data_IF_302022644282
#
_entry.id   IF_302022644282
#
_cell.length_a   1.000
_cell.length_b   1.000
_cell.length_c   1.000
_cell.angle_alpha   90.00
_cell.angle_beta   90.00
_cell.angle_gamma   90.00
#
_symmetry.space_group_name_H-M   'P 1'
#
loop_
_entity.id
_entity.type
_entity.pdbx_description
1 polymer ?
#
# COMPACT_ATOMS: atom_id res chain seq x y z
N UNK A 1 15.60 8.50 1.88
CA UNK A 1 15.03 10.16 1.30
C UNK A 1 15.53 9.61 -0.38
N UNK A 2 14.19 9.34 -1.31
CA UNK A 2 14.59 9.57 -2.33
C UNK A 2 14.50 10.45 -3.64
N UNK A 3 14.84 10.61 -4.55
CA UNK A 3 14.96 11.59 -5.26
C UNK A 3 14.62 10.94 -6.43
N UNK A 4 13.46 12.13 -7.23
CA UNK A 4 12.21 11.76 -8.58
C UNK A 4 12.44 12.87 -9.23
N UNK A 5 13.13 12.52 -10.70
CA UNK A 5 13.37 13.69 -11.15
C UNK A 5 12.57 13.04 -12.85
N UNK A 6 12.57 14.30 -13.68
CA UNK A 6 11.56 14.48 -14.86
C UNK A 6 10.50 15.08 -14.63
N UNK A 7 10.11 15.73 -15.49
CA UNK A 7 8.92 16.51 -15.64
C UNK A 7 7.68 15.27 -15.80
N UNK A 8 7.49 14.37 -16.02
CA UNK A 8 6.52 13.55 -15.68
C UNK A 8 6.32 12.99 -14.60
N UNK A 9 7.32 12.02 -14.51
CA UNK A 9 7.45 11.50 -13.13
C UNK A 9 7.45 12.52 -11.75
N UNK A 10 8.17 13.48 -11.65
CA UNK A 10 7.60 14.54 -10.71
C UNK A 10 5.96 15.15 -10.61
N UNK A 11 5.63 15.44 -11.81
CA UNK A 11 4.13 15.74 -11.71
C UNK A 11 3.03 14.94 -11.52
N UNK A 12 3.37 12.89 -11.78
CA UNK A 12 2.79 12.05 -11.35
C UNK A 12 3.10 11.67 -9.88
N UNK A 13 3.96 12.11 -9.36
CA UNK A 13 4.30 11.97 -7.39
C UNK A 13 3.50 13.09 -7.48
N UNK A 14 3.63 13.90 -7.81
CA UNK A 14 2.55 15.20 -6.86
C UNK A 14 1.35 15.01 -7.16
N UNK A 15 0.71 14.19 -8.10
CA UNK A 15 -0.59 14.03 -8.16
C UNK A 15 -0.82 12.46 -7.47
N UNK A 16 0.05 11.74 -7.39
CA UNK A 16 -0.08 10.48 -6.28
C UNK A 16 -0.47 10.94 -5.08
N UNK A 17 0.10 12.34 -4.45
CA UNK A 17 -0.11 12.87 -2.74
C UNK A 17 1.24 12.42 -1.98
N UNK A 18 2.13 11.84 -2.36
CA UNK A 18 3.88 11.90 -2.21
C UNK A 18 3.91 13.07 -0.81
N UNK A 19 4.47 12.77 0.15
CA UNK A 19 5.28 13.86 0.73
C UNK A 19 6.33 14.22 0.30
N UNK A 20 5.97 15.87 -0.29
CA UNK A 20 7.47 15.98 -0.83
C UNK A 20 8.17 17.05 0.23
N UNK A 21 9.54 16.46 0.26
CA UNK A 21 10.20 17.82 1.07
C UNK A 21 10.30 18.99 0.82
N UNK A 22 10.56 18.71 -0.65
CA UNK A 22 11.47 20.08 -1.90
C UNK A 22 11.32 19.78 -2.88
N UNK A 23 11.95 20.46 -3.82
CA UNK A 23 11.80 20.70 -4.86
C UNK A 23 13.26 21.46 -5.31
N UNK A 24 13.92 21.04 -6.88
CA UNK A 24 15.00 21.62 -7.48
C UNK A 24 14.37 21.87 -8.77
N UNK A 25 14.35 23.31 -9.02
CA UNK A 25 14.14 23.47 -10.37
C UNK A 25 14.94 24.59 -11.05
N UNK A 26 15.29 24.26 -12.03
CA UNK A 26 16.11 24.36 -12.86
C UNK A 26 15.75 26.02 -13.54
N UNK A 27 16.68 27.54 -13.34
CA UNK A 27 16.32 28.57 -13.42
C UNK A 27 16.45 28.74 -14.88
N UNK A 28 15.11 28.51 -15.96
CA UNK A 28 15.23 29.12 -17.08
C UNK A 28 14.81 30.73 -17.69
N UNK A 29 15.84 30.93 -17.86
CA UNK A 29 15.67 32.69 -18.05
C UNK A 29 14.73 32.79 -20.14
N UNK A 30 13.55 33.00 -19.57
CA UNK A 30 12.77 33.16 -20.75
C UNK A 30 12.55 32.26 -22.01
N UNK A 31 11.96 30.79 -21.35
CA UNK A 31 11.49 29.72 -22.17
C UNK A 31 9.71 29.35 -21.10
N UNK A 32 8.89 29.94 -21.44
CA UNK A 32 7.60 28.88 -20.63
C UNK A 32 7.07 27.80 -21.18
N UNK A 33 7.73 27.27 -19.80
CA UNK A 33 7.25 25.64 -20.27
C UNK A 33 6.09 25.75 -19.58
N UNK A 34 4.90 25.27 -20.19
CA UNK A 34 3.60 24.84 -19.29
C UNK A 34 3.71 23.45 -18.37
N UNK A 35 4.45 22.81 -18.76
CA UNK A 35 4.28 21.59 -17.46
C UNK A 35 5.39 22.12 -16.54
N UNK A 36 6.47 22.94 -16.76
CA UNK A 36 7.07 23.27 -15.53
C UNK A 36 6.13 24.05 -14.65
N UNK A 37 5.52 25.02 -15.07
CA UNK A 37 4.70 26.02 -14.92
C UNK A 37 3.60 25.11 -14.04
N UNK A 38 3.09 24.14 -14.46
CA UNK A 38 2.15 23.20 -13.82
C UNK A 38 2.73 22.28 -12.49
N UNK A 39 3.82 21.94 -12.39
CA UNK A 39 4.59 21.48 -11.67
C UNK A 39 5.07 22.46 -10.72
N UNK A 40 5.48 23.85 -11.07
CA UNK A 40 5.39 25.08 -10.19
C UNK A 40 3.81 25.42 -9.14
N UNK A 41 3.00 25.13 -9.90
CA UNK A 41 2.11 25.56 -9.38
C UNK A 41 1.32 24.58 -8.09
N UNK A 42 1.41 23.63 -8.60
CA UNK A 42 0.77 22.47 -7.95
C UNK A 42 2.18 22.17 -6.61
N UNK A 43 3.25 22.12 -6.72
CA UNK A 43 4.02 22.15 -5.39
C UNK A 43 3.62 23.64 -4.24
N UNK A 44 3.79 24.88 -4.88
CA UNK A 44 2.86 25.94 -4.32
C UNK A 44 1.84 25.66 -3.31
N UNK A 45 0.58 24.99 -4.16
CA UNK A 45 -0.89 24.60 -3.00
C UNK A 45 -0.70 23.60 -2.43
N UNK A 46 0.99 23.10 -2.22
CA UNK A 46 1.15 22.10 -0.57
C UNK A 46 2.33 22.75 -0.29
N UNK A 47 2.55 23.99 -0.33
CA UNK A 47 3.47 24.50 0.38
C UNK A 47 4.88 23.97 0.25
N UNK A 48 4.85 23.30 -0.93
CA UNK A 48 6.48 22.32 -0.87
C UNK A 48 7.91 23.27 -1.44
N UNK A 49 8.46 23.60 -0.37
CA UNK A 49 9.81 25.13 -0.59
C UNK A 49 10.60 24.37 -2.06
N UNK A 50 10.14 25.25 -2.46
CA UNK A 50 11.26 25.20 -4.21
C UNK A 50 12.44 26.20 -4.47
N UNK A 51 13.57 25.69 -4.95
CA UNK A 51 14.43 25.81 -5.30
C UNK A 51 15.15 26.30 -6.42
N UNK A 52 15.26 27.44 -6.63
CA UNK A 52 15.97 27.71 -8.18
C UNK A 52 17.23 27.38 -8.34
N UNK A 53 17.64 26.50 -9.36
CA UNK A 53 19.17 25.80 -9.25
C UNK A 53 19.85 26.22 -11.12
N UNK A 54 20.90 26.50 -10.96
CA UNK A 54 21.77 26.37 -12.48
C UNK A 54 22.03 25.17 -12.89
N UNK A 55 22.39 25.32 -14.09
CA UNK A 55 22.75 24.02 -14.76
C UNK A 55 23.62 23.27 -14.24
N UNK A 56 25.00 23.62 -13.80
CA UNK A 56 25.70 23.46 -12.98
C UNK A 56 25.25 22.19 -11.94
N UNK A 57 24.05 22.82 -10.95
CA UNK A 57 23.45 21.68 -10.10
C UNK A 57 22.98 20.35 -10.80
N UNK A 58 22.23 20.94 -12.36
CA UNK A 58 21.74 19.81 -12.32
C UNK A 58 22.71 18.57 -13.61
N UNK A 59 23.73 19.48 -14.05
CA UNK A 59 25.16 18.27 -14.62
C UNK A 59 25.34 17.58 -13.80
N UNK A 60 25.39 17.25 -12.10
CA UNK A 60 25.75 16.12 -11.65
C UNK A 60 24.72 14.94 -11.40
N UNK A 61 23.26 15.54 -12.13
CA UNK A 61 22.36 14.25 -11.43
C UNK A 61 22.54 13.65 -13.18
N UNK A 62 22.54 11.96 -12.66
CA UNK A 62 22.60 11.04 -13.42
C UNK A 62 21.20 10.79 -13.67
N UNK A 63 21.21 10.86 -15.36
CA UNK A 63 19.84 10.87 -15.78
C UNK A 63 18.68 11.70 -16.53
N UNK A 64 17.62 11.65 -17.06
CA UNK A 64 17.25 12.52 -18.19
C UNK A 64 16.05 13.31 -16.79
N UNK A 65 16.49 14.25 -16.00
CA UNK A 65 16.22 15.52 -15.51
C UNK A 65 15.08 16.33 -15.51
N UNK A 66 15.28 16.83 -17.12
CA UNK A 66 14.42 17.80 -17.62
C UNK A 66 14.47 19.29 -16.65
N UNK A 67 15.34 19.39 -16.11
CA UNK A 67 15.39 20.55 -15.33
C UNK A 67 14.39 20.51 -14.20
N UNK A 68 14.20 19.31 -13.44
CA UNK A 68 13.36 19.09 -12.12
C UNK A 68 13.89 17.78 -11.72
N UNK A 69 13.33 18.31 -9.94
CA UNK A 69 14.02 17.31 -8.77
C UNK A 69 13.43 17.43 -8.10
N UNK A 70 12.53 16.49 -7.40
CA UNK A 70 12.04 16.73 -6.12
C UNK A 70 12.52 15.77 -4.91
N UNK A 71 12.43 16.09 -3.82
CA UNK A 71 13.14 15.12 -2.61
C UNK A 71 11.51 14.62 -1.72
N UNK A 72 11.28 13.32 -1.84
CA UNK A 72 10.47 12.76 -1.04
C UNK A 72 10.65 12.08 0.44
N UNK A 73 10.11 12.11 1.25
CA UNK A 73 9.75 11.75 2.41
C UNK A 73 9.92 10.14 2.24
N UNK A 74 10.88 9.43 3.16
CA UNK A 74 10.06 7.80 2.83
C UNK A 74 8.81 8.24 3.46
N UNK A 75 7.93 7.18 3.38
CA UNK A 75 6.53 6.78 4.17
C UNK A 75 6.85 6.20 5.52
N UNK A 76 6.58 6.45 6.53
CA UNK A 76 6.16 5.78 7.94
C UNK A 76 5.68 5.05 8.19
N UNK A 77 5.70 3.62 8.50
CA UNK A 77 4.89 2.63 8.85
C UNK A 77 4.88 2.76 10.25
N UNK A 78 4.06 2.54 10.54
CA UNK A 78 3.34 2.27 11.75
C UNK A 78 3.96 0.88 12.26
N UNK A 79 3.97 0.87 13.91
CA UNK A 79 4.37 -0.01 14.64
C UNK A 79 3.27 -1.29 14.86
N UNK A 80 3.17 -2.43 14.96
CA UNK A 80 2.32 -3.26 14.97
C UNK A 80 1.42 -2.99 16.41
N UNK A 81 2.18 -2.22 17.06
CA UNK A 81 1.07 -2.13 18.61
C UNK A 81 0.17 -0.76 18.60
N UNK A 82 0.37 0.10 17.13
CA UNK A 82 -0.56 1.04 17.17
C UNK A 82 -1.75 0.50 16.17
N UNK A 83 -1.88 -1.21 15.77
CA UNK A 83 -3.12 -1.61 15.19
C UNK A 83 -3.95 -2.48 16.41
N UNK A 84 -3.11 -2.74 17.60
CA UNK A 84 -3.52 -3.55 18.50
C UNK A 84 -5.13 -2.94 18.84
N UNK A 85 -5.56 -2.04 18.83
CA UNK A 85 -6.74 -1.72 19.54
C UNK A 85 -7.78 -1.65 17.94
N UNK A 86 -7.32 -1.43 17.21
CA UNK A 86 -8.17 -1.61 15.92
C UNK A 86 -8.86 -3.22 15.72
N UNK A 87 -10.14 -2.81 14.59
CA UNK A 87 -11.41 -4.12 14.50
C UNK A 87 -10.51 -4.93 13.55
N UNK A 88 -10.78 -4.45 12.13
CA UNK A 88 -10.41 -5.63 10.93
C UNK A 88 -8.99 -4.85 10.45
N UNK A 89 -8.09 -5.83 10.08
CA UNK A 89 -6.88 -5.96 10.09
C UNK A 89 -6.06 -6.25 8.36
N UNK A 90 -5.62 -6.23 7.84
CA UNK A 90 -5.02 -7.25 6.58
C UNK A 90 -3.68 -7.25 6.63
N UNK A 91 -3.38 -8.27 6.30
CA UNK A 91 -2.04 -9.25 6.46
C UNK A 91 -1.83 -9.67 5.38
N UNK A 92 -0.31 -9.30 4.65
CA UNK A 92 0.16 -9.53 3.70
C UNK A 92 1.14 -10.38 3.41
N UNK A 93 1.74 -11.81 3.10
CA UNK A 93 2.53 -12.83 3.37
C UNK A 93 3.32 -13.00 1.96
N UNK A 94 4.12 -11.63 1.94
CA UNK A 94 4.88 -11.78 0.80
C UNK A 94 4.05 -11.45 -0.62
N UNK A 95 3.20 -10.11 -0.42
CA UNK A 95 2.92 -9.29 -1.84
C UNK A 95 3.94 -8.40 -1.90
N UNK A 96 4.89 -8.81 -3.23
CA UNK A 96 5.91 -8.40 -4.09
C UNK A 96 5.67 -7.21 -4.70
N UNK A 97 4.90 -6.97 -5.23
CA UNK A 97 3.88 -6.29 -6.60
C UNK A 97 3.48 -4.74 -5.78
N UNK A 98 4.28 -3.76 -6.28
CA UNK A 98 3.55 -2.41 -5.73
C UNK A 98 2.12 -2.19 -6.14
N UNK A 99 1.68 -2.63 -7.30
CA UNK A 99 0.37 -2.39 -8.25
C UNK A 99 -0.61 -3.53 -7.15
N UNK A 100 -0.31 -4.57 -6.77
CA UNK A 100 -1.12 -5.06 -5.98
C UNK A 100 -1.68 -4.42 -4.06
N UNK A 101 -0.05 -4.01 -3.91
CA UNK A 101 -0.21 -3.56 -2.62
C UNK A 101 -1.03 -2.19 -2.46
N UNK A 102 -0.96 -1.50 -3.97
CA UNK A 102 -2.09 -0.05 -3.97
C UNK A 102 -3.41 -0.59 -3.91
N UNK A 103 -3.54 -1.38 -4.75
CA UNK A 103 -4.90 -2.15 -4.85
C UNK A 103 -5.28 -2.50 -3.43
N UNK A 104 -4.76 -3.14 -3.04
CA UNK A 104 -5.19 -3.73 -1.37
C UNK A 104 -5.44 -2.82 -0.58
N UNK A 105 -4.64 -1.61 -0.72
CA UNK A 105 -4.45 -0.83 0.34
C UNK A 105 -5.84 0.08 0.05
N UNK A 106 -6.00 0.50 -1.12
CA UNK A 106 -7.56 0.74 -1.79
C UNK A 106 -8.71 0.46 -1.18
N UNK A 107 -8.78 -0.74 -1.91
CA UNK A 107 -10.12 -1.45 -1.12
C UNK A 107 -10.32 -1.90 0.05
N UNK A 108 -8.90 -2.03 1.44
CA UNK A 108 -9.10 -2.07 2.43
C UNK A 108 -9.43 -0.67 3.16
N UNK A 109 -9.36 0.43 2.60
CA UNK A 109 -9.61 1.86 3.46
C UNK A 109 -11.32 2.25 2.84
N UNK A 110 -11.88 1.70 1.22
CA UNK A 110 -12.64 2.10 1.43
C UNK A 110 -14.04 1.63 1.54
N UNK A 111 -13.42 0.11 2.16
CA UNK A 111 -14.47 -1.26 2.88
C UNK A 111 -14.02 -0.59 4.36
N UNK A 112 -13.49 0.29 5.36
CA UNK A 112 -13.20 0.10 6.36
C UNK A 112 -12.77 -0.85 7.25
N UNK A 113 -11.44 -1.18 6.24
CA UNK A 113 -10.44 -1.93 7.19
C UNK A 113 -9.69 -0.69 7.78
N UNK A 114 -9.43 -1.23 9.00
CA UNK A 114 -8.79 -0.12 9.85
C UNK A 114 -6.82 -0.10 9.71
N UNK A 115 -6.54 -1.07 9.04
CA UNK A 115 -4.99 -1.26 9.11
C UNK A 115 -4.45 -2.48 8.10
N UNK A 116 -3.18 -2.05 7.78
CA UNK A 116 -2.30 -3.42 6.93
C UNK A 116 -1.27 -3.40 7.65
N UNK A 117 -0.90 -4.98 7.77
CA UNK A 117 0.43 -5.42 8.30
C UNK A 117 1.27 -5.93 6.96
N UNK A 118 2.46 -5.63 6.59
CA UNK A 118 3.35 -6.22 5.50
C UNK A 118 4.70 -6.29 6.40
N UNK A 119 5.39 -7.01 5.79
CA UNK A 119 6.45 -7.91 6.27
C UNK A 119 7.81 -6.68 5.84
N UNK A 120 8.92 -6.76 6.51
CA UNK A 120 10.26 -6.00 6.30
C UNK A 120 10.64 -6.75 5.00
N UNK A 121 10.91 -7.99 4.92
CA UNK A 121 11.33 -8.65 4.07
C UNK A 121 10.24 -9.32 2.86
N UNK A 122 10.81 -9.28 1.33
CA UNK A 122 10.00 -9.79 0.39
C UNK A 122 8.38 -9.27 0.17
N UNK A 123 8.48 -8.08 0.39
CA UNK A 123 6.96 -7.77 0.55
C UNK A 123 7.56 -6.06 -0.35
N UNK A 124 6.30 -5.21 -1.20
CA UNK A 124 6.69 -4.58 -1.74
C UNK A 124 6.33 -3.25 -0.78
N UNK A 125 7.26 -2.03 -0.92
CA UNK A 125 7.56 -1.04 0.06
C UNK A 125 6.16 0.49 -0.71
N UNK A 126 6.13 0.76 0.30
CA UNK A 126 5.40 2.21 -0.22
C UNK A 126 6.30 3.33 -1.10
N UNK A 127 5.80 3.43 -2.41
CA UNK A 127 6.83 4.03 -3.38
C UNK A 127 5.52 4.99 -4.09
N UNK A 128 5.77 5.36 -5.01
CA UNK A 128 5.26 6.22 -5.75
C UNK A 128 3.92 5.32 -6.57
N UNK A 129 4.40 3.91 -7.17
CA UNK A 129 3.47 3.64 -7.53
C UNK A 129 2.21 2.64 -6.69
N UNK A 130 2.24 3.04 -5.37
CA UNK A 130 1.59 2.60 -4.34
C UNK A 130 0.85 3.51 -4.10
N UNK A 131 1.49 5.00 -3.79
CA UNK A 131 0.35 6.23 -3.89
C UNK A 131 -0.32 6.27 -5.40
N UNK A 132 -0.21 5.79 -6.71
CA UNK A 132 -0.68 6.07 -7.53
C UNK A 132 -1.71 5.47 -7.54
N UNK A 133 -1.64 3.84 -7.06
CA UNK A 133 -2.43 2.67 -7.22
C UNK A 133 -3.58 2.95 -5.49
N UNK A 134 -3.36 3.43 -4.92
CA UNK A 134 -4.09 3.57 -3.59
C UNK A 134 -5.02 4.95 -4.00
N UNK A 135 -4.79 5.94 -4.94
CA UNK A 135 -5.51 6.65 -5.39
C UNK A 135 -6.22 7.62 -4.07
N UNK A 136 -5.14 7.67 -2.93
CA UNK A 136 -4.61 8.77 -1.73
C UNK A 136 -5.35 7.54 -0.70
N UNK A 137 -6.12 6.34 -1.07
CA UNK A 137 -6.45 5.80 0.92
C UNK A 137 -4.87 5.29 1.43
N UNK A 138 -3.72 5.44 1.32
CA UNK A 138 -3.08 5.32 1.87
C UNK A 138 -2.54 5.88 2.95
N UNK A 139 -3.33 7.52 2.53
CA UNK A 139 -3.25 8.57 4.22
C UNK A 139 -3.99 8.59 5.08
N UNK A 140 -5.48 7.69 5.06
CA UNK A 140 -6.02 7.42 5.49
C UNK A 140 -6.20 5.65 6.65
N UNK A 141 -5.38 4.91 6.09
CA UNK A 141 -4.83 3.67 6.44
C UNK A 141 -3.94 3.60 7.30
N UNK A 142 -4.20 2.72 8.27
CA UNK A 142 -2.55 2.72 9.13
C UNK A 142 -2.03 1.40 8.07
N UNK A 143 -0.42 1.58 7.99
CA UNK A 143 0.93 0.43 7.48
C UNK A 143 1.36 -0.01 8.35
N UNK A 144 1.51 -0.96 9.18
CA UNK A 144 2.51 -1.55 10.09
C UNK A 144 3.62 -2.69 9.36
N UNK A 145 4.96 -2.30 9.80
CA UNK A 145 6.15 -2.71 8.88
C UNK A 145 6.33 -3.91 10.14
N UNK A 146 6.34 -4.88 9.94
CA UNK A 146 6.93 -5.97 10.89
C UNK A 146 8.15 -6.70 10.45
N UNK A 147 9.02 -6.84 10.75
CA UNK A 147 10.28 -8.06 11.10
C UNK A 147 9.41 -9.35 10.49
N UNK A 148 8.81 -9.84 11.68
CA UNK A 148 8.06 -11.03 11.33
C UNK A 148 6.63 -11.63 11.24
N UNK A 149 5.86 -11.99 10.10
CA UNK A 149 4.95 -11.98 9.99
C UNK A 149 4.01 -13.03 10.92
N UNK A 150 4.77 -14.43 11.13
CA UNK A 150 4.23 -15.33 11.83
C UNK A 150 4.35 -14.69 13.73
N UNK A 151 5.14 -13.79 13.92
CA UNK A 151 4.86 -13.74 15.45
C UNK A 151 4.33 -12.22 15.62
N UNK A 152 3.95 -11.19 14.66
CA UNK A 152 3.00 -10.00 14.72
C UNK A 152 1.16 -10.80 14.53
N UNK A 153 0.86 -12.36 13.84
CA UNK A 153 -0.17 -12.94 14.07
C UNK A 153 -0.20 -13.59 15.64
N UNK A 154 0.80 -14.04 15.94
CA UNK A 154 0.60 -14.12 17.51
C UNK A 154 0.34 -13.38 18.75
N UNK A 155 0.68 -12.08 18.15
CA UNK A 155 0.76 -10.64 18.76
C UNK A 155 -0.38 -10.50 18.97
N UNK A 156 -1.47 -10.20 17.61
CA UNK A 156 -2.70 -9.40 17.29
C UNK A 156 -3.52 -10.87 18.08
N UNK A 157 -3.70 -11.95 17.93
CA UNK A 157 -4.37 -12.88 18.14
C UNK A 157 -4.65 -12.87 20.09
N UNK A 158 -3.51 -12.49 20.97
CA UNK A 158 -3.61 -11.43 21.90
C UNK A 158 -4.12 -10.61 22.71
N UNK A 159 -4.90 -9.63 21.61
CA UNK A 159 -5.25 -8.61 21.38
C UNK A 159 -6.95 -9.19 20.98
N UNK A 160 -7.27 -10.82 20.45
CA UNK A 160 -8.56 -10.93 20.65
C UNK A 160 -8.94 -10.96 18.89
N UNK A 161 -8.15 -10.80 17.75
CA UNK A 161 -8.40 -11.03 16.96
C UNK A 161 -8.60 -12.55 15.47
N UNK A 162 -9.18 -12.56 15.52
CA UNK A 162 -9.37 -13.81 14.92
C UNK A 162 -8.95 -13.75 13.49
N UNK A 163 -7.76 -14.70 12.85
CA UNK A 163 -7.08 -14.68 12.46
C UNK A 163 -7.34 -15.79 10.90
N UNK A 164 -7.79 -15.39 10.04
CA UNK A 164 -8.55 -16.55 8.91
C UNK A 164 -7.34 -16.51 7.66
N UNK A 165 -6.57 -17.33 7.01
CA UNK A 165 -5.63 -17.10 5.90
C UNK A 165 -7.01 -17.63 4.97
N UNK A 166 -6.27 -16.84 3.78
CA UNK A 166 -6.81 -17.09 2.32
C UNK A 166 -6.39 -18.31 1.59
N UNK A 167 -7.06 -19.29 1.15
CA UNK A 167 -6.11 -20.21 0.11
C UNK A 167 -7.54 -21.20 -0.30
N UNK A 168 -7.32 -21.60 -1.60
CA UNK A 168 -8.35 -21.98 -2.50
C UNK A 168 -8.60 -23.19 -2.25
N UNK A 169 -7.64 -23.82 -1.45
CA UNK A 169 -7.90 -25.33 -0.78
C UNK A 169 -8.68 -25.52 0.30
N UNK A 170 -9.07 -24.63 0.89
CA UNK A 170 -9.73 -24.27 2.02
C UNK A 170 -10.99 -25.24 2.09
N UNK A 171 -11.50 -25.92 3.21
CA UNK A 171 -12.59 -26.75 3.51
C UNK A 171 -13.59 -25.83 3.53
N UNK A 172 -13.55 -24.69 4.45
CA UNK A 172 -14.04 -23.61 4.61
C UNK A 172 -14.72 -22.46 4.06
N UNK A 173 -15.73 -22.12 3.02
CA UNK A 173 -16.24 -21.11 2.45
C UNK A 173 -16.27 -19.89 3.03
N UNK A 174 -15.60 -18.60 2.57
CA UNK A 174 -15.87 -17.47 3.20
C UNK A 174 -16.92 -16.78 3.52
N UNK A 175 -17.88 -17.15 3.14
CA UNK A 175 -19.08 -16.73 2.74
C UNK A 175 -20.31 -17.69 4.27
N UNK A 176 -19.64 -18.32 4.98
CA UNK A 176 -19.85 -19.41 5.70
C UNK A 176 -19.38 -19.28 7.20
N UNK A 177 -18.00 -18.66 7.35
CA UNK A 177 -16.80 -18.34 8.10
C UNK A 177 -17.39 -17.13 8.72
N UNK A 178 -17.16 -16.86 10.19
CA UNK A 178 -18.18 -15.45 10.75
C UNK A 178 -16.79 -14.70 10.67
N UNK A 179 -17.09 -13.46 9.94
CA UNK A 179 -15.95 -12.60 9.77
C UNK A 179 -16.23 -11.42 10.85
N UNK A 180 -17.00 -11.38 11.69
CA UNK A 180 -17.91 -10.51 12.83
C UNK A 180 -16.71 -9.87 14.04
N UNK A 181 -16.75 -8.25 14.10
CA UNK A 181 -15.94 -8.71 15.20
C UNK A 181 -14.91 -8.22 14.90
N UNK A 182 -13.56 -8.35 15.96
CA UNK A 182 -11.79 -8.41 15.77
C UNK A 182 -11.18 -9.43 14.94
N UNK A 183 -11.08 -8.97 13.28
CA UNK A 183 -10.61 -10.09 12.40
C UNK A 183 -9.67 -9.38 11.74
N UNK A 184 -8.61 -10.50 11.09
CA UNK A 184 -7.31 -10.06 10.25
C UNK A 184 -7.61 -11.32 9.29
N UNK A 185 -7.71 -10.49 7.98
CA UNK A 185 -7.90 -11.40 7.09
C UNK A 185 -6.01 -11.81 6.12
N UNK A 186 -5.78 -12.53 6.16
CA UNK A 186 -4.20 -12.78 5.71
C UNK A 186 -4.25 -13.35 4.08
N UNK A 187 -3.43 -12.54 3.54
CA UNK A 187 -3.17 -13.19 2.03
C UNK A 187 -2.13 -13.24 1.57
N UNK A 188 -1.60 -14.04 0.50
CA UNK A 188 -0.40 -14.66 0.25
C UNK A 188 -0.04 -13.96 -1.11
N UNK A 189 1.45 -14.87 -1.71
CA UNK A 189 1.81 -14.43 -2.71
C UNK A 189 0.92 -15.00 -3.86
N UNK A 190 0.68 -14.48 -4.74
CA UNK A 190 -0.27 -15.19 -6.22
C UNK A 190 0.27 -16.37 -6.53
N UNK A 191 1.76 -16.84 -6.51
CA UNK A 191 1.89 -18.06 -7.43
C UNK A 191 2.06 -18.79 -6.44
N UNK A 192 2.67 -18.61 -4.73
CA UNK A 192 2.71 -19.45 -3.90
C UNK A 192 1.61 -19.25 -2.63
N UNK A 193 0.71 -18.41 -2.62
CA UNK A 193 -0.12 -18.62 -1.31
C UNK A 193 0.52 -18.21 -0.12
N UNK A 194 0.30 -18.86 0.68
CA UNK A 194 0.29 -18.35 2.35
C UNK A 194 1.40 -19.17 2.37
N UNK A 195 2.70 -18.86 3.16
CA UNK A 195 3.48 -19.79 3.77
C UNK A 195 3.18 -20.29 4.81
N UNK A 196 3.40 -21.73 4.71
CA UNK A 196 3.57 -23.00 5.79
C UNK A 196 3.23 -22.35 7.09
N UNK A 197 3.86 -21.55 7.52
CA UNK A 197 3.90 -20.79 9.22
C UNK A 197 2.83 -20.39 9.35
N UNK A 198 2.66 -19.38 8.45
CA UNK A 198 1.49 -18.40 8.04
C UNK A 198 0.27 -19.35 8.24
N UNK A 199 -0.06 -20.17 7.82
CA UNK A 199 -1.01 -20.91 7.34
C UNK A 199 -1.30 -21.75 8.96
N UNK A 200 -0.42 -22.02 9.55
CA UNK A 200 -0.29 -22.94 10.94
C UNK A 200 -1.13 -22.08 12.14
N UNK A 201 -0.43 -20.43 12.16
CA UNK A 201 -0.57 -19.55 12.75
C UNK A 201 -2.39 -18.74 12.71
N UNK A 202 -2.83 -19.02 11.89
CA UNK A 202 -4.26 -18.99 11.56
C UNK A 202 -4.81 -19.46 11.77
N UNK A 203 -6.09 -18.86 12.66
CA UNK A 203 -7.41 -19.95 13.48
C UNK A 203 -7.89 -20.88 12.42
N UNK A 204 -7.86 -20.43 11.24
CA UNK A 204 -8.99 -20.91 10.46
C UNK A 204 -8.19 -20.57 8.79
N UNK A 205 -8.10 -21.65 7.56
CA UNK A 205 -8.54 -21.61 6.56
C UNK A 205 -9.49 -21.07 5.76
N UNK A 206 -9.83 -20.30 4.94
CA UNK A 206 -10.70 -19.93 4.15
C UNK A 206 -10.94 -19.71 2.97
N UNK A 207 -12.14 -20.14 1.97
CA UNK A 207 -11.50 -19.88 0.73
C UNK A 207 -12.75 -19.10 -0.24
N UNK A 208 -12.68 -18.40 -1.22
CA UNK A 208 -13.17 -18.07 -2.31
C UNK A 208 -14.29 -19.16 -2.83
N UNK A 209 -15.42 -19.21 -3.02
CA UNK A 209 -15.94 -20.09 -3.98
C UNK A 209 -15.66 -19.47 -5.09
N UNK A 210 -15.26 -20.91 -6.09
CA UNK A 210 -14.94 -20.19 -7.81
C UNK A 210 -15.91 -21.68 -8.27
N UNK A 211 -16.48 -21.12 -9.63
CA UNK A 211 -16.71 -22.27 -10.62
C UNK A 211 -16.56 -22.25 -11.51
N UNK A 212 -15.05 -21.32 -11.81
CA UNK A 212 -14.50 -21.42 -13.34
C UNK A 212 -13.64 -22.58 -13.23
N UNK A 213 -12.51 -22.64 -14.22
CA UNK A 213 -11.57 -23.72 -14.57
C UNK A 213 -9.88 -22.86 -13.72
N UNK A 214 -10.03 -21.82 -13.35
CA UNK A 214 -9.08 -21.42 -12.93
C UNK A 214 -9.12 -21.73 -11.35
N UNK A 215 -7.57 -21.88 -11.32
CA UNK A 215 -7.61 -22.03 -9.40
C UNK A 215 -7.34 -21.06 -8.84
N UNK A 216 -7.40 -19.97 -8.80
CA UNK A 216 -6.53 -18.75 -8.22
C UNK A 216 -7.02 -16.95 -8.71
N UNK A 217 -7.06 -16.23 -7.87
CA UNK A 217 -7.61 -15.34 -8.81
C UNK A 217 -6.08 -14.11 -8.10
N UNK A 218 -5.92 -13.26 -8.72
CA UNK A 218 -5.42 -12.38 -8.45
C UNK A 218 -4.91 -11.86 -7.10
N UNK A 219 -4.19 -11.21 -6.31
CA UNK A 219 -4.24 -11.40 -4.79
C UNK A 219 -4.63 -10.07 -4.31
N UNK A 220 -4.92 -9.12 -5.28
CA UNK A 220 -5.79 -7.88 -4.95
C UNK A 220 -7.28 -7.85 -4.88
N UNK A 221 -7.01 -8.77 -6.12
CA UNK A 221 -8.88 -9.18 -6.24
C UNK A 221 -9.67 -10.47 -5.35
N UNK A 222 -8.42 -11.23 -4.75
CA UNK A 222 -8.84 -12.14 -3.35
C UNK A 222 -9.13 -10.84 -2.54
N UNK A 223 -8.21 -10.47 -2.12
CA UNK A 223 -8.30 -9.37 -0.78
C UNK A 223 -9.16 -8.37 -1.47
N UNK A 224 -9.69 -8.06 -2.31
CA UNK A 224 -11.34 -7.27 -2.10
C UNK A 224 -12.50 -7.84 -1.94
N UNK A 225 -12.60 -9.40 -2.42
CA UNK A 225 -13.80 -9.86 -2.39
C UNK A 225 -13.79 -10.42 -0.83
N UNK A 226 -12.79 -10.76 -0.46
CA UNK A 226 -12.91 -11.09 1.55
C UNK A 226 -12.94 -9.35 2.42
N UNK A 227 -12.67 -8.96 1.93
CA UNK A 227 -12.91 -7.59 2.75
C UNK A 227 -14.13 -7.01 2.23
N UNK A 228 -14.92 -7.06 1.27
CA UNK A 228 -16.17 -6.81 1.31
C UNK A 228 -16.99 -8.01 1.49
N UNK A 229 -16.85 -8.97 1.82
CA UNK A 229 -17.77 -9.90 2.60
C UNK A 229 -17.55 -9.65 4.15
N UNK A 230 -16.59 -9.08 4.22
CA UNK A 230 -16.45 -9.01 6.04
C UNK A 230 -17.37 -7.27 6.18
N UNK A 231 -17.15 -6.90 5.25
CA UNK A 231 -18.30 -5.70 5.22
C UNK A 231 -19.62 -6.28 5.54
N UNK A 232 -20.34 -6.74 4.32
CA UNK A 232 -21.07 -7.54 4.39
C UNK A 232 -21.54 -7.96 5.30
N UNK A 233 -20.93 -8.82 6.41
CA UNK A 233 -21.56 -9.66 7.71
C UNK A 233 -21.81 -8.51 8.75
N UNK A 234 -20.68 -7.37 8.87
CA UNK A 234 -20.46 -6.58 9.63
C UNK A 234 -22.15 -5.39 9.64
N UNK A 235 -22.69 -5.47 8.49
CA UNK A 235 -23.56 -4.22 7.93
C UNK A 235 -23.08 -2.77 7.30
N UNK A 236 -23.74 -2.48 6.54
CA UNK A 236 -22.75 -1.23 6.11
C UNK A 236 -23.02 0.68 7.03
N UNK A 237 -22.65 0.14 8.01
CA UNK A 237 -23.27 1.14 9.12
C UNK A 237 -21.85 1.30 9.68
#
# INVERSE_FOLDING_TARGET
>A
MASIYGRKSVLETIDAGENIKKAHILENKGKNHKLIDKIINKLEDKNVPIFYEDKDYFSKISGNHQGVEIEVEDYKYKDLDDLKDKKRLMILDQIEDPHNLGAIIRSAEAFGFDGIIISERRSAKVNSTVYKTSAGAINNIDIAMVKNINRAIKEIKKENFWVYGLAGEAENDITQTDLRGKIALVVGNEGKGLSRLVRENCDGLIKIPMLGKINSLNASVASAIAIYESLRQNGFN
#
